data_IF_896046653040
#
_entry.id   IF_896046653040
#
_cell.length_a   1.000
_cell.length_b   1.000
_cell.length_c   1.000
_cell.angle_alpha   90.00
_cell.angle_beta   90.00
_cell.angle_gamma   90.00
#
_symmetry.space_group_name_H-M   'P 1'
#
loop_
_entity.id
_entity.type
_entity.pdbx_description
1 polymer ?
#
# COMPACT_ATOMS: atom_id res chain seq x y z
N UNK A 1 -11.47 23.13 16.32
CA UNK A 1 -11.43 22.82 14.89
C UNK A 1 -10.03 21.80 14.27
N UNK A 2 -9.25 21.17 15.08
CA UNK A 2 -8.22 20.27 14.77
C UNK A 2 -9.13 18.88 14.97
N UNK A 3 -10.05 18.91 15.50
CA UNK A 3 -10.92 17.81 15.52
C UNK A 3 -10.85 16.71 13.91
N UNK A 4 -11.07 17.63 12.92
CA UNK A 4 -12.29 17.23 11.79
C UNK A 4 -10.07 16.01 11.15
N UNK A 5 -9.15 17.25 11.43
CA UNK A 5 -7.95 16.59 11.42
C UNK A 5 -7.68 15.36 11.84
N UNK A 6 -7.92 15.17 13.32
CA UNK A 6 -7.60 14.05 14.16
C UNK A 6 -8.53 13.15 13.50
N UNK A 7 -9.57 13.28 13.50
CA UNK A 7 -11.07 12.36 12.72
C UNK A 7 -9.90 11.61 11.27
N UNK A 8 -9.75 12.89 10.72
CA UNK A 8 -9.04 12.26 9.36
C UNK A 8 -7.68 11.08 9.17
N UNK A 9 -7.04 11.76 10.17
CA UNK A 9 -5.62 10.93 10.52
C UNK A 9 -5.92 9.17 11.02
N UNK A 10 -6.97 9.68 11.80
CA UNK A 10 -7.46 8.30 12.45
C UNK A 10 -8.26 6.93 11.46
N UNK A 11 -8.55 8.08 10.25
CA UNK A 11 -9.48 6.96 9.10
C UNK A 11 -8.45 6.50 7.69
N UNK A 12 -7.34 7.32 8.45
CA UNK A 12 -5.84 6.89 7.35
C UNK A 12 -5.41 5.99 8.31
N UNK A 13 -5.09 6.04 9.62
CA UNK A 13 -4.84 4.72 10.19
C UNK A 13 -5.71 3.60 10.18
N UNK A 14 -6.84 3.48 9.99
CA UNK A 14 -7.59 2.44 9.99
C UNK A 14 -7.42 1.74 8.63
N UNK A 15 -7.50 2.48 7.56
CA UNK A 15 -7.16 2.14 6.44
C UNK A 15 -5.31 1.69 6.00
N UNK A 16 -4.73 2.36 6.33
CA UNK A 16 -3.30 1.67 5.94
C UNK A 16 -3.56 0.12 7.16
N UNK A 17 -3.71 0.29 8.36
CA UNK A 17 -3.78 -1.29 8.64
C UNK A 17 -4.72 -2.48 8.03
N UNK A 18 -5.85 -1.77 7.88
CA UNK A 18 -6.48 -2.67 6.76
C UNK A 18 -5.61 -3.24 5.72
N UNK A 19 -4.88 -2.37 4.92
CA UNK A 19 -3.89 -2.48 3.91
C UNK A 19 -2.89 -3.40 3.97
N UNK A 20 -2.35 -3.33 5.06
CA UNK A 20 -1.26 -4.18 6.13
C UNK A 20 -1.57 -5.66 6.14
N UNK A 21 -2.94 -5.32 6.59
CA UNK A 21 -3.84 -6.54 6.57
C UNK A 21 -3.58 -7.76 5.48
N UNK A 22 -4.23 -6.95 4.18
CA UNK A 22 -4.69 -7.35 3.01
C UNK A 22 -2.92 -7.75 2.35
N UNK A 23 -1.85 -6.83 3.26
CA UNK A 23 -0.39 -7.44 2.03
C UNK A 23 -0.04 -8.88 2.69
N UNK A 24 -0.38 -8.96 4.63
CA UNK A 24 -0.35 -10.18 5.32
C UNK A 24 -0.69 -10.96 4.56
N UNK A 25 -2.29 -11.30 3.73
CA UNK A 25 -3.07 -11.79 3.00
C UNK A 25 -2.21 -12.46 1.67
N UNK A 26 -1.44 -11.33 0.87
CA UNK A 26 -1.21 -11.46 -0.11
C UNK A 26 -0.12 -12.18 0.13
N UNK A 27 0.67 -11.93 0.55
CA UNK A 27 2.33 -12.77 1.24
C UNK A 27 1.89 -14.30 1.16
N UNK A 28 0.66 -14.66 1.82
CA UNK A 28 0.56 -16.14 2.67
C UNK A 28 -0.07 -16.90 1.25
N UNK A 29 -1.01 -15.86 0.48
CA UNK A 29 -1.42 -16.69 -0.80
C UNK A 29 -0.45 -16.89 -1.79
N UNK A 30 0.95 -16.09 -1.84
CA UNK A 30 1.64 -16.42 -2.80
C UNK A 30 2.44 -17.61 -2.42
N UNK A 31 2.75 -18.01 -1.37
CA UNK A 31 3.71 -19.00 -1.09
C UNK A 31 2.69 -20.24 -0.93
N UNK A 32 1.34 -19.89 -1.07
CA UNK A 32 0.14 -21.09 -1.17
C UNK A 32 0.20 -21.42 -2.70
N UNK A 33 0.44 -22.97 -2.58
CA UNK A 33 -0.27 -24.03 -3.68
C UNK A 33 -1.16 -23.43 -4.06
N UNK A 34 -2.37 -22.86 -3.65
CA UNK A 34 -3.90 -22.80 -3.90
C UNK A 34 -4.01 -21.09 -3.87
N UNK A 35 -2.99 -20.54 -3.63
CA UNK A 35 -2.95 -18.88 -3.06
C UNK A 35 -3.43 -18.13 -4.49
N UNK A 36 -2.76 -18.60 -5.82
CA UNK A 36 -3.08 -18.13 -6.87
C UNK A 36 -4.52 -17.32 -7.45
N UNK A 37 -5.21 -18.06 -6.99
CA UNK A 37 -6.79 -18.00 -7.42
C UNK A 37 -7.08 -16.60 -6.47
N UNK A 38 -6.41 -16.23 -5.67
CA UNK A 38 -7.15 -15.15 -4.42
C UNK A 38 -6.43 -13.87 -5.37
N UNK A 39 -5.40 -13.94 -6.01
CA UNK A 39 -5.01 -13.07 -6.01
C UNK A 39 -5.27 -11.00 -7.11
N UNK A 40 -5.88 -11.93 -7.43
CA UNK A 40 -6.79 -10.87 -8.51
C UNK A 40 -8.11 -10.24 -7.51
N UNK A 41 -8.40 -10.81 -6.49
CA UNK A 41 -9.26 -10.21 -5.77
C UNK A 41 -8.31 -9.10 -5.00
N UNK A 42 -7.20 -9.75 -4.55
CA UNK A 42 -6.31 -9.12 -3.41
C UNK A 42 -5.81 -7.91 -4.17
N UNK A 43 -5.89 -8.09 -5.47
CA UNK A 43 -5.40 -6.69 -6.56
C UNK A 43 -6.21 -5.25 -6.08
N UNK A 44 -7.77 -6.29 -6.53
CA UNK A 44 -8.98 -5.24 -6.40
C UNK A 44 -9.01 -4.61 -5.41
N UNK A 45 -8.98 -5.09 -4.03
CA UNK A 45 -9.13 -4.43 -2.25
C UNK A 45 -8.08 -3.56 -2.71
N UNK A 46 -6.82 -3.85 -2.93
CA UNK A 46 -5.53 -3.29 -2.54
C UNK A 46 -5.94 -1.75 -3.77
N UNK A 47 -6.23 -2.01 -4.59
CA UNK A 47 -6.46 -0.71 -5.83
C UNK A 47 -7.95 0.39 -4.69
N UNK A 48 -9.15 -0.50 -4.12
CA UNK A 48 -9.91 0.06 -3.24
C UNK A 48 -9.13 1.01 -2.08
N UNK A 49 -8.48 0.56 -1.39
CA UNK A 49 -7.78 1.30 -0.51
C UNK A 49 -7.10 1.98 -0.74
N UNK A 50 -5.96 1.99 -1.54
CA UNK A 50 -4.89 2.66 -2.29
C UNK A 50 -5.76 4.34 -2.79
N UNK A 51 -6.93 3.84 -3.09
CA UNK A 51 -7.85 5.14 -3.62
C UNK A 51 -8.50 5.96 -2.51
N UNK A 52 -8.82 4.79 -1.18
CA UNK A 52 -9.45 5.48 -0.22
C UNK A 52 -7.89 6.59 0.50
N UNK A 53 -7.10 6.32 0.26
CA UNK A 53 -5.78 6.78 1.14
C UNK A 53 -5.73 7.98 0.60
N UNK A 54 -5.26 7.84 -1.10
CA UNK A 54 -5.45 9.28 -1.89
C UNK A 54 -6.52 10.53 -1.30
N UNK A 55 -7.98 9.76 -1.25
CA UNK A 55 -8.85 10.69 -0.88
C UNK A 55 -8.80 11.15 0.53
N UNK A 56 -8.35 10.53 1.66
CA UNK A 56 -8.02 10.91 2.96
C UNK A 56 -6.94 11.60 2.91
N UNK A 57 -5.87 11.96 2.22
CA UNK A 57 -4.92 12.93 1.77
C UNK A 57 -5.17 13.97 1.48
N UNK A 58 -5.94 14.21 0.54
CA UNK A 58 -6.49 15.53 0.16
C UNK A 58 -7.61 16.04 0.98
N UNK A 59 -8.05 15.62 1.78
CA UNK A 59 -9.00 16.09 2.95
C UNK A 59 -8.02 16.08 4.02
N UNK A 60 -6.76 15.57 4.59
CA UNK A 60 -6.09 16.49 5.08
C UNK A 60 -5.38 17.66 4.84
N UNK A 61 -5.12 17.45 3.86
CA UNK A 61 -4.34 18.99 3.06
C UNK A 61 -5.53 20.26 3.00
N UNK A 62 -6.74 19.74 2.78
CA UNK A 62 -8.19 20.36 2.94
C UNK A 62 -7.86 21.23 3.92
N UNK A 63 -7.89 20.63 5.31
CA UNK A 63 -8.11 20.46 6.65
C UNK A 63 -7.26 21.46 7.06
N UNK A 64 -5.93 21.15 6.41
CA UNK A 64 -4.72 22.17 6.72
C UNK A 64 -4.73 23.29 6.14
N UNK A 65 -4.97 23.40 5.32
CA UNK A 65 -5.00 24.92 4.55
C UNK A 65 -6.17 25.59 5.40
N UNK A 66 -7.28 25.06 5.89
CA UNK A 66 -8.29 25.25 6.70
C UNK A 66 -8.14 26.00 7.67
N UNK A 67 -6.48 25.38 8.54
CA UNK A 67 -6.38 26.19 10.07
C UNK A 67 -4.65 27.19 9.66
N UNK A 68 -4.67 27.13 8.31
CA UNK A 68 -3.79 28.71 7.70
C UNK A 68 -2.35 27.40 8.01
N UNK A 69 -2.49 26.07 7.84
CA UNK A 69 -1.08 25.92 7.59
C UNK A 69 -0.82 25.27 6.27
N UNK A 70 0.46 24.64 5.68
CA UNK A 70 0.87 24.19 4.36
C UNK A 70 0.49 22.80 4.51
N UNK A 71 0.01 22.14 2.96
CA UNK A 71 -0.11 20.86 3.01
C UNK A 71 1.03 20.02 3.40
N UNK A 72 0.75 18.83 3.27
CA UNK A 72 1.97 17.67 3.22
C UNK A 72 2.68 17.49 4.69
N UNK A 73 3.62 17.07 4.84
CA UNK A 73 4.16 16.52 5.99
C UNK A 73 4.56 17.51 6.64
N UNK A 74 4.86 18.75 5.89
CA UNK A 74 5.11 20.29 7.11
C UNK A 74 3.85 20.58 7.79
N UNK A 75 2.57 20.41 7.14
CA UNK A 75 2.16 21.01 7.81
C UNK A 75 1.51 19.77 8.68
N UNK A 76 1.44 18.83 8.69
CA UNK A 76 0.86 17.91 9.69
C UNK A 76 1.57 18.07 11.09
N UNK A 77 3.38 18.49 11.05
CA UNK A 77 3.97 18.13 11.71
C UNK A 77 3.98 19.52 12.59
N UNK A 78 3.21 20.53 11.37
CA UNK A 78 3.00 22.01 12.20
C UNK A 78 1.64 21.82 13.36
N UNK A 79 1.27 20.85 12.60
CA UNK A 79 -0.47 20.83 13.65
C UNK A 79 -0.39 19.71 14.67
N UNK A 80 0.76 19.28 14.96
CA UNK A 80 1.25 18.15 15.92
C UNK A 80 2.16 19.45 17.61
N UNK A 81 1.84 20.44 16.93
CA UNK A 81 2.99 21.57 17.68
C UNK A 81 1.68 21.66 18.51
N UNK A 82 1.15 21.32 20.41
CA UNK A 82 0.45 21.83 20.82
C UNK A 82 -0.65 21.05 21.06
N UNK A 83 -0.75 20.14 20.11
CA UNK A 83 -2.24 18.83 20.43
C UNK A 83 -1.20 17.79 20.17
N UNK A 84 -1.35 16.63 21.35
CA UNK A 84 -0.70 15.51 21.60
C UNK A 84 -1.71 14.50 20.78
N UNK A 85 -2.68 14.48 20.95
CA UNK A 85 -3.54 13.49 20.35
C UNK A 85 -3.13 13.62 18.54
N UNK A 86 -2.97 14.74 18.14
CA UNK A 86 -2.89 14.53 16.86
C UNK A 86 -0.87 14.18 16.89
N UNK A 87 -0.20 14.66 17.58
CA UNK A 87 1.06 14.13 17.33
C UNK A 87 1.30 12.85 17.45
N UNK A 88 0.38 11.99 18.74
CA UNK A 88 0.22 10.85 18.80
C UNK A 88 -0.20 9.80 17.52
N UNK A 89 -1.55 10.25 16.99
CA UNK A 89 -1.90 9.97 15.92
C UNK A 89 -1.10 9.79 14.57
N UNK A 90 -0.56 11.07 14.71
CA UNK A 90 0.34 10.98 13.28
C UNK A 90 2.11 9.94 13.41
N UNK A 91 2.31 9.64 14.48
CA UNK A 91 3.46 9.11 14.80
C UNK A 91 2.78 7.60 14.71
N UNK A 92 1.53 7.18 14.93
CA UNK A 92 0.72 5.97 14.59
C UNK A 92 1.29 5.78 13.34
N UNK A 93 0.22 7.08 12.44
CA UNK A 93 0.12 6.77 11.08
C UNK A 93 1.28 6.42 10.31
N UNK A 94 2.66 7.04 10.99
CA UNK A 94 3.97 7.10 9.91
C UNK A 94 4.34 5.66 10.26
N UNK A 95 4.48 5.35 11.40
CA UNK A 95 4.99 4.05 11.89
C UNK A 95 3.91 2.76 10.87
N UNK A 96 2.90 2.85 10.95
CA UNK A 96 2.16 1.92 10.23
C UNK A 96 2.38 1.95 8.56
N UNK A 97 2.72 3.40 7.94
CA UNK A 97 2.69 3.72 7.01
C UNK A 97 4.46 3.21 6.42
N UNK A 98 5.24 3.17 7.41
CA UNK A 98 6.41 2.27 7.02
C UNK A 98 6.27 1.04 6.89
N UNK A 99 6.05 0.45 8.16
CA UNK A 99 5.76 -1.42 8.02
C UNK A 99 4.92 -1.84 6.90
N UNK A 100 4.20 -0.90 6.56
CA UNK A 100 3.57 -1.39 4.69
C UNK A 100 4.09 -1.29 4.10
N UNK A 101 4.68 -0.44 3.68
CA UNK A 101 5.64 -0.03 2.35
C UNK A 101 6.91 -1.03 2.57
N UNK A 102 7.77 -1.28 3.37
CA UNK A 102 8.26 -2.43 3.73
C UNK A 102 7.83 -3.70 3.40
N UNK A 103 7.22 -3.68 3.85
CA UNK A 103 5.96 -5.71 3.47
C UNK A 103 5.91 -5.33 1.89
N UNK A 104 5.12 -4.46 1.52
CA UNK A 104 4.67 -4.29 -0.32
C UNK A 104 6.12 -4.36 -0.85
N UNK A 105 7.52 -3.78 -0.50
CA UNK A 105 8.17 -3.88 -1.46
C UNK A 105 8.65 -5.49 -1.40
N UNK A 106 8.36 -5.74 0.10
CA UNK A 106 8.98 -7.74 0.02
C UNK A 106 8.29 -8.33 -0.70
N UNK A 107 6.80 -7.86 -0.62
CA UNK A 107 6.07 -8.88 -1.54
C UNK A 107 6.19 -8.86 -3.24
N UNK A 108 6.52 -7.41 -3.41
CA UNK A 108 7.23 -7.34 -4.89
C UNK A 108 8.26 -7.58 -5.51
N UNK A 109 8.94 -7.98 -4.19
CA UNK A 109 10.47 -9.10 -4.50
C UNK A 109 10.04 -10.47 -4.69
N UNK A 110 8.80 -11.31 -3.98
CA UNK A 110 8.45 -12.22 -3.81
C UNK A 110 7.85 -12.82 -5.12
N UNK A 111 6.78 -11.48 -5.51
CA UNK A 111 6.33 -11.95 -7.25
C UNK A 111 7.16 -11.91 -8.37
N UNK A 112 8.40 -11.08 -7.92
CA UNK A 112 9.45 -10.90 -8.68
C UNK A 112 10.15 -12.39 -9.17
N UNK A 113 10.62 -13.04 -8.38
CA UNK A 113 11.36 -14.47 -7.68
C UNK A 113 10.63 -15.14 -8.32
N UNK A 114 9.08 -15.20 -8.03
CA UNK A 114 8.45 -16.54 -8.55
C UNK A 114 8.20 -16.26 -9.96
N UNK A 115 8.01 -15.55 -10.63
CA UNK A 115 7.65 -14.97 -12.04
C UNK A 115 8.76 -15.58 -13.29
N UNK A 116 10.00 -15.41 -12.50
CA UNK A 116 11.66 -15.69 -13.06
C UNK A 116 11.26 -17.38 -13.18
N UNK A 117 10.99 -17.94 -11.78
CA UNK A 117 10.98 -19.48 -11.62
C UNK A 117 9.70 -19.77 -12.50
N UNK A 118 9.13 -19.34 -12.90
CA UNK A 118 8.06 -20.12 -13.77
C UNK A 118 8.16 -19.76 -14.70
N UNK A 119 8.88 -18.82 -15.24
CA UNK A 119 9.46 -18.63 -16.66
C UNK A 119 10.35 -19.59 -17.21
N UNK A 120 11.55 -19.71 -15.99
CA UNK A 120 12.03 -20.96 -16.83
C UNK A 120 11.80 -22.32 -16.31
N UNK A 121 10.88 -22.69 -15.92
CA UNK A 121 9.99 -23.52 -15.55
C UNK A 121 9.50 -23.84 -17.18
N UNK A 122 8.84 -22.61 -17.51
CA UNK A 122 8.16 -22.89 -19.06
C UNK A 122 9.19 -22.74 -20.14
N UNK A 123 10.23 -22.35 -20.32
CA UNK A 123 11.56 -21.99 -21.28
C UNK A 123 11.95 -23.61 -21.23
N UNK A 124 12.58 -24.57 -20.11
CA UNK A 124 12.80 -25.79 -19.82
C UNK A 124 11.38 -26.94 -20.96
N UNK A 125 10.42 -26.28 -20.21
CA UNK A 125 9.21 -27.60 -20.91
C UNK A 125 8.98 -27.25 -22.20
N UNK A 126 9.34 -25.85 -22.76
CA UNK A 126 8.63 -25.71 -24.36
C UNK A 126 10.12 -25.55 -24.73
N UNK A 127 11.46 -26.09 -24.99
CA UNK A 127 12.38 -25.83 -25.21
C UNK A 127 13.14 -24.64 -25.63
N UNK A 128 11.82 -23.58 -25.38
CA UNK A 128 12.18 -21.68 -26.28
C UNK A 128 12.00 -20.90 -24.97
N UNK A 129 11.98 -19.89 -25.33
CA UNK A 129 12.23 -18.18 -23.96
C UNK A 129 10.57 -18.01 -24.36
N UNK A 130 9.78 -18.19 -23.22
CA UNK A 130 8.34 -18.22 -23.71
C UNK A 130 7.87 -16.67 -23.40
N UNK A 131 7.06 -16.45 -24.34
CA UNK A 131 6.43 -14.81 -23.73
C UNK A 131 5.13 -15.09 -23.67
N UNK A 132 4.92 -15.19 -22.07
CA UNK A 132 3.33 -15.24 -21.47
C UNK A 132 3.13 -14.27 -21.65
N UNK A 133 1.86 -14.08 -21.14
CA UNK A 133 0.50 -13.23 -20.78
C UNK A 133 1.53 -13.04 -19.08
N UNK A 134 1.42 -12.12 -18.69
CA UNK A 134 1.84 -11.76 -17.19
C UNK A 134 0.92 -11.06 -16.15
N UNK A 135 0.85 -11.10 -15.32
CA UNK A 135 -0.29 -10.69 -14.32
C UNK A 135 0.54 -9.17 -13.91
N UNK A 136 1.75 -9.37 -13.84
CA UNK A 136 3.04 -8.16 -12.99
C UNK A 136 3.55 -7.92 -14.04
N UNK A 137 3.78 -6.52 -14.30
CA UNK A 137 5.48 -6.12 -15.07
C UNK A 137 6.28 -6.78 -14.50
N UNK A 138 7.73 -6.70 -15.16
CA UNK A 138 9.11 -7.27 -15.07
C UNK A 138 9.26 -6.95 -13.63
N UNK A 139 8.86 -5.85 -13.24
CA UNK A 139 9.54 -5.32 -11.92
C UNK A 139 8.49 -6.15 -10.81
N UNK A 140 7.90 -7.03 -11.03
CA UNK A 140 7.41 -7.50 -10.39
C UNK A 140 5.62 -6.65 -9.68
N UNK A 141 5.33 -5.59 -10.06
CA UNK A 141 4.47 -4.37 -10.02
C UNK A 141 3.88 -4.80 -10.52
N UNK A 142 2.41 -4.49 -10.31
CA UNK A 142 1.00 -4.75 -11.24
C UNK A 142 1.29 -3.23 -12.24
N UNK A 143 1.53 -3.31 -13.65
CA UNK A 143 1.20 -2.23 -13.72
C UNK A 143 0.51 -0.85 -13.44
N UNK A 144 -1.38 -1.32 -13.27
CA UNK A 144 -1.98 0.28 -13.28
C UNK A 144 -1.37 0.25 -11.51
N UNK A 145 -0.64 0.43 -10.84
CA UNK A 145 -0.25 0.50 -9.60
C UNK A 145 1.24 1.31 -9.26
N UNK A 146 1.71 2.46 -9.18
CA UNK A 146 2.91 2.91 -8.97
C UNK A 146 3.43 2.48 -7.32
N UNK A 147 3.31 1.50 -6.81
CA UNK A 147 3.33 0.97 -5.55
C UNK A 147 4.70 -0.25 -5.60
#
# INVERSE_FOLDING_TARGET
MKDALLATLIDEHATIEAFASLLAYEEKALVSADGMEALPQIVEQKTTLTQRLAGLEKARDAQLAGLGLPGGRKGIEMACDGDTRIASQWALLKGSTERARRKNLTIGMMIRTRMEHNRRALAILRGETGNGAMLYGPDGRLPAFGL
#
